data_IF_964962156483
#
_entry.id   IF_964962156483
#
_cell.length_a   1.000
_cell.length_b   1.000
_cell.length_c   1.000
_cell.angle_alpha   90.00
_cell.angle_beta   90.00
_cell.angle_gamma   90.00
#
_symmetry.space_group_name_H-M   'P 1'
#
loop_
_entity.id
_entity.type
_entity.pdbx_description
1 polymer ?
#
# COMPACT_ATOMS: atom_id res chain seq x y z
N UNK A 1 12.61 27.08 4.79
CA UNK A 1 13.15 25.92 5.01
C UNK A 1 12.83 24.60 4.46
N UNK A 2 12.62 23.66 3.31
CA UNK A 2 12.34 22.50 3.44
C UNK A 2 12.60 21.52 4.45
N UNK A 3 11.65 20.81 5.18
CA UNK A 3 11.75 20.03 6.33
C UNK A 3 12.85 18.98 5.97
N UNK A 4 13.76 18.22 6.62
CA UNK A 4 14.54 17.30 5.92
C UNK A 4 13.87 15.78 7.12
N UNK A 5 14.49 15.07 7.05
CA UNK A 5 14.07 13.73 7.66
C UNK A 5 15.02 12.83 7.53
N UNK A 6 16.10 12.64 8.96
CA UNK A 6 17.11 12.22 8.99
C UNK A 6 17.17 10.65 8.54
N UNK A 7 18.02 9.72 8.16
CA UNK A 7 17.95 8.47 7.79
C UNK A 7 19.03 7.77 7.14
N UNK A 8 19.19 6.40 7.86
CA UNK A 8 20.45 5.38 7.66
C UNK A 8 20.86 6.02 6.18
N UNK A 9 19.94 6.36 4.99
CA UNK A 9 20.93 6.42 3.71
C UNK A 9 21.29 8.18 3.48
N UNK A 10 21.52 9.00 4.18
CA UNK A 10 21.12 10.46 4.61
C UNK A 10 19.79 10.99 4.98
N UNK A 11 19.32 12.64 4.20
CA UNK A 11 18.33 13.08 4.62
C UNK A 11 17.58 13.72 3.85
N UNK A 12 16.19 13.11 3.56
CA UNK A 12 14.90 13.15 2.43
C UNK A 12 14.39 14.29 3.05
N UNK A 13 14.03 14.97 1.92
CA UNK A 13 12.84 16.02 1.92
C UNK A 13 11.97 15.60 1.83
N UNK A 14 10.68 16.03 2.62
CA UNK A 14 9.56 15.61 3.54
C UNK A 14 8.76 15.45 1.76
N UNK A 15 8.92 16.47 0.65
CA UNK A 15 8.36 16.26 -0.40
C UNK A 15 8.91 14.81 -1.26
N UNK A 16 10.09 14.25 -1.12
CA UNK A 16 10.38 12.86 -1.59
C UNK A 16 9.26 11.76 -1.05
N UNK A 17 9.40 11.42 0.17
CA UNK A 17 8.73 11.04 1.37
C UNK A 17 7.02 11.01 0.75
N UNK A 18 7.04 12.38 0.80
CA UNK A 18 4.90 12.06 -0.18
C UNK A 18 4.81 11.70 -0.95
N UNK A 19 5.79 12.34 -1.93
CA UNK A 19 6.12 11.73 -3.33
C UNK A 19 5.92 9.83 -3.82
N UNK A 20 6.74 9.35 -2.73
CA UNK A 20 7.04 7.99 -2.21
C UNK A 20 5.65 7.30 -2.12
N UNK A 21 5.35 7.55 -0.63
CA UNK A 21 4.20 8.02 -0.31
C UNK A 21 2.71 7.49 -0.94
N UNK A 22 2.65 8.38 -2.26
CA UNK A 22 1.42 8.75 -2.90
C UNK A 22 2.12 7.62 -4.56
N UNK A 23 3.06 7.38 -4.78
CA UNK A 23 3.19 5.91 -5.20
C UNK A 23 2.63 5.06 -4.84
N UNK A 24 3.09 4.70 -3.79
CA UNK A 24 2.32 3.60 -3.34
C UNK A 24 0.81 3.26 -3.07
N UNK A 25 0.46 4.50 -2.85
CA UNK A 25 -1.14 4.43 -2.88
C UNK A 25 -1.85 4.62 -4.33
N UNK A 26 -1.16 4.87 -5.30
CA UNK A 26 -1.33 4.51 -7.08
C UNK A 26 -1.63 3.20 -7.07
N UNK A 27 -0.10 1.90 -6.13
CA UNK A 27 -0.12 0.82 -6.60
C UNK A 27 -1.19 0.29 -5.82
N UNK A 28 -1.79 0.26 -4.62
CA UNK A 28 -2.65 -0.14 -3.84
C UNK A 28 -3.78 -0.13 -4.22
N UNK A 29 -4.22 1.00 -4.95
CA UNK A 29 -5.53 1.75 -6.42
C UNK A 29 -5.48 0.57 -7.26
N UNK A 30 -4.37 0.08 -8.16
CA UNK A 30 -4.96 -0.86 -8.87
C UNK A 30 -4.88 -2.38 -8.50
N UNK A 31 -4.88 -2.65 -7.56
CA UNK A 31 -5.74 -3.48 -6.84
C UNK A 31 -6.99 -4.09 -7.26
N UNK A 32 -7.46 -2.75 -6.77
CA UNK A 32 -9.23 -2.97 -7.23
C UNK A 32 -9.56 -2.88 -8.87
N UNK A 33 -8.21 -2.17 -9.34
CA UNK A 33 -8.57 -2.35 -11.29
C UNK A 33 -8.45 -3.83 -11.70
N UNK A 34 -7.52 -4.33 -10.85
CA UNK A 34 -7.44 -5.90 -11.55
C UNK A 34 -8.63 -6.34 -10.88
N UNK A 35 -8.98 -6.45 -10.20
CA UNK A 35 -9.90 -7.38 -9.49
C UNK A 35 -11.29 -6.70 -9.70
N UNK A 36 -11.87 -5.81 -10.23
CA UNK A 36 -13.20 -5.42 -10.19
C UNK A 36 -13.54 -6.00 -11.60
N UNK A 37 -14.87 -6.62 -12.13
CA UNK A 37 -15.28 -7.86 -12.59
C UNK A 37 -15.85 -6.37 -14.03
N UNK A 38 -15.69 -5.10 -13.65
CA UNK A 38 -16.06 -3.96 -14.55
C UNK A 38 -14.51 -3.96 -15.47
N UNK A 39 -13.66 -3.90 -15.02
CA UNK A 39 -12.14 -3.71 -15.66
C UNK A 39 -11.07 -4.92 -15.58
N UNK A 40 -11.45 -5.85 -15.08
CA UNK A 40 -10.46 -6.79 -14.85
C UNK A 40 -10.07 -7.53 -16.05
N UNK A 41 -11.02 -7.37 -17.65
CA UNK A 41 -11.31 -7.76 -18.82
C UNK A 41 -9.38 -6.62 -19.48
N UNK A 42 -9.40 -5.74 -19.30
CA UNK A 42 -8.34 -4.84 -19.63
C UNK A 42 -6.97 -5.67 -18.80
N UNK A 43 -6.88 -6.51 -17.60
CA UNK A 43 -5.38 -6.70 -17.36
C UNK A 43 -5.51 -8.28 -16.87
N UNK A 44 -5.83 -9.15 -18.29
CA UNK A 44 -5.88 -10.40 -18.06
C UNK A 44 -4.61 -10.82 -17.61
N UNK A 45 -3.54 -10.70 -18.40
CA UNK A 45 -2.31 -10.94 -17.98
C UNK A 45 -1.64 -10.42 -17.05
N UNK A 46 -2.23 -10.05 -15.65
CA UNK A 46 -1.75 -9.44 -14.86
C UNK A 46 -2.12 -10.36 -13.59
N UNK A 47 -0.99 -11.42 -13.16
CA UNK A 47 -1.04 -12.34 -11.86
C UNK A 47 -1.65 -11.23 -10.64
N UNK A 48 -2.48 -11.03 -10.32
CA UNK A 48 -2.95 -10.00 -9.54
C UNK A 48 -2.63 -10.44 -7.71
N UNK A 49 -2.47 -11.62 -7.78
CA UNK A 49 -2.15 -12.31 -6.38
C UNK A 49 -0.18 -11.75 -6.15
N UNK A 50 0.35 -12.36 -7.25
CA UNK A 50 1.78 -12.41 -6.88
C UNK A 50 1.99 -10.53 -7.44
N UNK A 51 0.77 -9.43 -7.78
CA UNK A 51 1.02 -8.08 -7.76
C UNK A 51 1.03 -8.10 -6.34
N UNK A 52 0.10 -8.27 -5.71
CA UNK A 52 -0.25 -7.69 -4.54
C UNK A 52 0.49 -8.17 -3.19
N UNK A 53 1.33 -9.61 -3.29
CA UNK A 53 2.53 -9.90 -2.63
C UNK A 53 3.43 -9.03 -2.78
N UNK A 54 4.10 -8.99 -4.01
CA UNK A 54 5.10 -7.45 -4.15
C UNK A 54 4.75 -6.79 -3.77
N UNK A 55 3.35 -5.81 -4.05
CA UNK A 55 3.44 -4.84 -3.13
C UNK A 55 3.24 -4.35 -1.56
N UNK A 56 2.70 -5.83 -1.00
CA UNK A 56 3.14 -6.07 0.49
C UNK A 56 4.64 -6.02 1.10
N UNK A 57 5.51 -6.84 0.30
CA UNK A 57 6.86 -6.63 0.27
C UNK A 57 7.57 -5.50 0.39
N UNK A 58 7.13 -4.54 -0.93
CA UNK A 58 7.87 -3.68 -0.85
C UNK A 58 7.05 -2.42 0.19
N UNK A 59 6.27 -2.28 0.69
CA UNK A 59 5.54 -1.89 1.65
C UNK A 59 6.08 -1.96 3.27
N UNK A 60 6.31 -2.98 3.07
CA UNK A 60 6.71 -3.75 4.47
C UNK A 60 8.43 -3.21 4.39
N UNK A 61 9.42 -3.20 3.65
CA UNK A 61 10.52 -2.71 3.43
C UNK A 61 10.48 -1.50 3.43
N UNK A 62 9.32 -0.34 3.29
CA UNK A 62 9.43 0.81 3.70
C UNK A 62 9.16 1.22 4.71
N UNK A 63 9.00 0.56 6.04
CA UNK A 63 8.99 0.76 7.57
C UNK A 63 9.49 1.80 8.08
N UNK A 64 11.25 1.34 7.65
CA UNK A 64 12.16 1.76 8.31
C UNK A 64 12.30 3.28 7.50
N UNK A 65 12.40 3.29 6.47
CA UNK A 65 12.40 4.21 5.15
C UNK A 65 11.28 5.87 5.75
N UNK A 66 10.48 5.02 6.46
CA UNK A 66 9.18 5.90 6.86
C UNK A 66 9.45 6.43 8.46
N UNK A 67 10.38 5.69 8.92
CA UNK A 67 10.70 6.15 10.81
C UNK A 67 9.20 5.54 11.17
N UNK A 68 9.50 4.41 10.77
CA UNK A 68 8.43 3.58 11.86
C UNK A 68 7.03 4.11 11.76
N UNK A 69 5.56 4.32 11.53
CA UNK A 69 4.75 5.25 11.60
C UNK A 69 3.97 4.60 12.23
N UNK A 70 3.18 4.51 13.03
CA UNK A 70 2.53 4.03 14.18
C UNK A 70 1.24 3.56 13.47
N UNK A 71 0.81 4.21 12.48
CA UNK A 71 -0.14 3.32 11.27
C UNK A 71 0.20 2.25 10.43
N UNK A 72 1.20 2.44 10.42
CA UNK A 72 2.11 1.47 9.35
C UNK A 72 1.33 0.07 9.78
N UNK A 73 1.22 -0.27 10.93
CA UNK A 73 0.87 -1.99 11.30
C UNK A 73 -0.57 -2.23 10.89
N UNK A 74 -1.38 -1.50 10.99
CA UNK A 74 -2.78 -1.30 10.59
C UNK A 74 -2.84 -1.15 9.33
N UNK A 75 -1.94 -0.24 8.01
CA UNK A 75 -1.78 -0.78 6.52
C UNK A 75 -1.50 -2.53 6.10
N UNK A 76 -0.83 -2.17 6.86
CA UNK A 76 0.13 -4.19 6.37
C UNK A 76 -1.29 -4.84 6.65
N UNK A 77 -1.50 -4.72 8.13
CA UNK A 77 -2.67 -5.42 8.82
C UNK A 77 -4.10 -5.88 7.54
N UNK A 78 -4.17 -4.47 7.02
CA UNK A 78 -5.69 -4.51 5.74
C UNK A 78 -5.37 -5.00 4.73
N UNK A 79 -4.05 -4.93 4.19
CA UNK A 79 -3.58 -5.36 3.18
C UNK A 79 -3.16 -6.93 3.03
N UNK A 80 -2.83 -7.84 4.12
CA UNK A 80 -2.84 -9.20 4.49
C UNK A 80 -4.12 -9.90 4.65
N UNK A 81 -5.33 -9.13 5.04
CA UNK A 81 -6.30 -9.86 4.53
C UNK A 81 -6.78 -9.43 3.86
N UNK A 82 -6.68 -8.26 3.03
CA UNK A 82 -7.29 -8.27 1.29
C UNK A 82 -6.23 -9.13 0.74
N UNK A 83 -5.16 -9.68 0.98
CA UNK A 83 -4.67 -10.53 0.36
C UNK A 83 -5.35 -11.99 0.51
N UNK A 84 -5.42 -12.34 1.77
CA UNK A 84 -6.36 -13.66 2.36
C UNK A 84 -7.71 -13.66 1.48
N UNK A 85 -8.54 -12.74 1.46
CA UNK A 85 -9.74 -13.02 0.96
C UNK A 85 -9.61 -12.85 -0.88
N UNK A 86 -8.28 -12.36 -1.23
CA UNK A 86 -8.41 -12.22 -2.85
C UNK A 86 -7.61 -14.32 -3.17
N UNK A 87 -7.30 -14.56 -2.23
CA UNK A 87 -6.89 -16.29 -2.39
C UNK A 87 -8.20 -17.28 -1.75
N UNK A 88 -9.16 -16.92 -1.14
CA UNK A 88 -10.15 -17.10 -0.94
C UNK A 88 -10.67 -17.98 -2.34
N UNK A 89 -11.78 -19.07 -1.80
CA UNK A 89 -12.36 -19.63 -2.94
C UNK A 89 -13.68 -18.78 -3.22
N UNK A 90 -14.29 -18.25 -2.11
CA UNK A 90 -15.55 -17.71 -2.00
C UNK A 90 -14.65 -15.63 -2.34
N UNK A 91 -14.53 -15.55 -3.77
CA UNK A 91 -13.78 -14.18 -3.70
C UNK A 91 -14.92 -13.40 -3.53
N UNK A 92 -14.98 -12.70 -2.08
CA UNK A 92 -15.92 -11.42 -1.69
C UNK A 92 -15.41 -9.78 -2.71
N UNK A 93 -15.48 -9.45 -4.09
CA UNK A 93 -14.99 -8.14 -4.04
C UNK A 93 -15.62 -6.70 -2.87
N UNK A 94 -16.35 -6.85 -2.61
CA UNK A 94 -16.50 -5.39 -1.73
C UNK A 94 -15.57 -5.43 -0.44
N UNK A 95 -15.91 -6.62 0.25
CA UNK A 95 -14.99 -6.89 1.58
C UNK A 95 -13.53 -6.67 0.96
N UNK A 96 -12.61 -7.00 -0.55
CA UNK A 96 -11.55 -6.87 -0.62
C UNK A 96 -11.31 -5.35 -0.97
N UNK A 97 -12.32 -4.67 -2.03
CA UNK A 97 -11.86 -3.38 -1.90
C UNK A 97 -12.13 -2.18 -0.67
N UNK A 98 -12.77 -2.83 0.28
CA UNK A 98 -13.32 -2.08 1.12
C UNK A 98 -11.77 -1.51 2.11
N UNK A 99 -10.86 -3.03 2.36
CA UNK A 99 -9.82 -3.37 2.92
C UNK A 99 -8.65 -2.06 2.42
N UNK A 100 -8.95 -2.87 0.80
CA UNK A 100 -8.03 -1.80 0.17
C UNK A 100 -8.06 -0.83 -0.30
N UNK A 101 -8.66 -0.16 0.07
CA UNK A 101 -9.51 1.29 0.42
C UNK A 101 -9.06 1.51 1.58
N UNK A 102 -9.54 1.10 2.85
CA UNK A 102 -8.77 1.72 4.11
C UNK A 102 -7.17 1.92 4.21
N UNK A 103 -6.38 0.56 3.78
CA UNK A 103 -5.19 0.66 3.71
C UNK A 103 -4.38 1.87 2.64
N UNK A 104 -5.05 2.34 1.43
CA UNK A 104 -4.55 3.51 0.60
C UNK A 104 -4.99 5.04 1.52
N UNK A 105 -5.87 4.96 2.37
CA UNK A 105 -6.42 6.13 2.85
C UNK A 105 -5.17 6.01 4.10
N UNK A 106 -5.33 5.08 5.31
CA UNK A 106 -4.05 5.22 6.13
C UNK A 106 -3.01 5.88 5.77
N UNK A 107 -2.39 4.94 4.50
CA UNK A 107 -1.05 5.32 4.13
C UNK A 107 -1.25 6.99 3.77
N UNK A 108 -1.77 7.48 3.04
CA UNK A 108 -2.10 9.10 3.07
C UNK A 108 -1.99 9.55 3.69
N UNK A 109 -2.53 9.20 5.12
CA UNK A 109 -2.88 10.10 6.58
C UNK A 109 -1.82 9.86 7.24
N UNK A 110 -1.29 9.08 6.88
CA UNK A 110 -0.10 8.52 7.87
C UNK A 110 0.72 9.71 8.23
N UNK A 111 1.63 9.65 9.02
CA UNK A 111 2.89 11.22 9.08
C UNK A 111 4.08 10.06 9.57
N UNK A 112 5.04 10.65 8.99
CA UNK A 112 6.24 10.08 8.85
C UNK A 112 6.86 10.59 10.32
N UNK A 113 7.66 9.78 10.97
CA UNK A 113 8.28 9.55 12.06
C UNK A 113 7.39 9.62 13.42
N UNK A 114 7.59 8.36 14.07
CA UNK A 114 7.49 8.22 15.28
C UNK A 114 8.67 7.73 16.16
N UNK A 115 9.57 8.45 16.32
CA UNK A 115 10.82 7.80 17.21
C UNK A 115 10.51 8.55 18.56
#
# INVERSE_FOLDING_TARGET
>A
MDKLVPHKYGEFKISQVNYYKQKLRKKIFWLVLYTDKNTKADFENIDVVEYHKNLLFEISNCNKLLLYPKDFVEIINSLECALSILQSEEFNFNKYKKLVFDAGALLQRMKVGDE
#
